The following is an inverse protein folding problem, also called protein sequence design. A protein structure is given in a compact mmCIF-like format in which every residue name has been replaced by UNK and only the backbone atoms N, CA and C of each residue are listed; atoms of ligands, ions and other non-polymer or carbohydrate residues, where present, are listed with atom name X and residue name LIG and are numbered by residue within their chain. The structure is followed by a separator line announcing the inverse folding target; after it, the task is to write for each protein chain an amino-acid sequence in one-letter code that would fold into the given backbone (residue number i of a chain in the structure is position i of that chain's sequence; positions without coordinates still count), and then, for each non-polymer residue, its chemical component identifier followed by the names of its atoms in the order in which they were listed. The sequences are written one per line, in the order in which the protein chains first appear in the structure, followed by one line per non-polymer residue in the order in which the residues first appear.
data_IF_721606776259
#
_entry.id   IF_721606776259
#
_cell.length_a   1.000
_cell.length_b   1.000
_cell.length_c   1.000
_cell.angle_alpha   90.00
_cell.angle_beta   90.00
_cell.angle_gamma   90.00
#
_symmetry.space_group_name_H-M   'P 1'
#
loop_
_entity.id
_entity.type
_entity.pdbx_description
1 polymer ?
#
# COMPACT_ATOMS: atom_id res chain seq x y z
N UNK A 1 0.43 9.34 24.36
CA UNK A 1 1.32 9.30 23.60
C UNK A 1 0.58 9.69 22.15
N UNK A 2 1.15 10.38 21.13
CA UNK A 2 0.76 10.45 19.58
C UNK A 2 0.62 9.15 18.75
N UNK A 3 -0.25 8.42 18.69
CA UNK A 3 -0.20 7.72 17.16
C UNK A 3 0.91 8.24 15.86
N UNK A 4 2.06 7.29 15.87
CA UNK A 4 2.62 7.75 14.32
C UNK A 4 1.38 8.49 12.94
N UNK A 5 2.24 9.36 11.98
CA UNK A 5 0.91 9.36 11.02
C UNK A 5 1.27 8.53 10.10
N UNK A 6 0.25 8.34 9.04
CA UNK A 6 0.36 6.92 8.41
C UNK A 6 1.26 7.46 7.40
N UNK A 7 1.89 8.53 7.25
CA UNK A 7 2.69 8.70 6.19
C UNK A 7 4.36 8.27 6.94
N UNK A 8 4.47 8.12 8.03
CA UNK A 8 5.55 7.16 8.74
C UNK A 8 6.13 6.03 8.10
N UNK A 9 4.62 5.50 7.00
CA UNK A 9 4.66 3.92 6.23
C UNK A 9 5.16 4.15 4.97
N UNK A 10 5.17 5.67 4.11
CA UNK A 10 5.46 6.12 2.70
C UNK A 10 6.75 5.80 2.52
N UNK A 11 7.34 4.57 2.01
CA UNK A 11 8.56 4.17 1.10
C UNK A 11 8.27 4.47 -0.02
N UNK A 12 9.80 5.09 -0.56
CA UNK A 12 10.52 5.05 -2.31
C UNK A 12 10.90 3.64 -2.24
N UNK A 13 10.99 2.95 -3.60
CA UNK A 13 11.36 2.08 -3.59
C UNK A 13 13.29 1.73 -3.20
N UNK A 14 13.99 2.79 -2.96
CA UNK A 14 15.11 2.95 -2.61
C UNK A 14 15.49 2.68 -1.34
N UNK A 15 13.98 3.31 -0.31
CA UNK A 15 14.47 2.95 0.92
C UNK A 15 13.40 1.48 1.15
N UNK A 16 12.13 1.15 0.93
CA UNK A 16 11.99 -0.24 0.87
C UNK A 16 12.87 -1.51 0.43
N UNK A 17 14.33 -1.21 -0.55
CA UNK A 17 15.18 -1.82 -0.78
C UNK A 17 16.22 -1.89 0.29
N UNK A 18 16.73 -0.82 0.77
CA UNK A 18 17.10 -0.59 1.76
C UNK A 18 16.76 -1.37 3.10
N UNK A 19 15.55 -1.41 3.41
CA UNK A 19 15.24 -1.44 4.79
C UNK A 19 14.73 -3.23 4.76
N UNK A 20 14.13 -3.79 3.56
CA UNK A 20 14.04 -5.42 2.89
C UNK A 20 14.41 -5.82 1.84
N UNK A 21 15.33 -5.58 1.30
CA UNK A 21 15.97 -5.75 -0.06
C UNK A 21 17.30 -6.88 -0.42
N UNK A 22 17.29 -7.29 0.97
CA UNK A 22 18.05 -8.61 1.11
C UNK A 22 17.37 -9.67 1.89
N UNK A 23 18.33 -10.48 1.62
CA UNK A 23 17.74 -12.33 1.97
C UNK A 23 17.84 -11.69 3.79
N UNK A 24 17.03 -11.49 4.46
CA UNK A 24 16.57 -10.95 6.19
C UNK A 24 16.42 -12.29 6.20
N UNK A 25 15.92 -13.47 7.84
CA UNK A 25 15.34 -14.40 8.10
C UNK A 25 13.78 -13.96 8.33
N UNK A 26 13.50 -13.19 7.43
CA UNK A 26 11.91 -12.82 7.47
C UNK A 26 11.54 -12.77 5.99
N UNK A 27 10.02 -13.06 5.83
CA UNK A 27 9.08 -12.93 5.02
C UNK A 27 8.39 -12.19 4.54
N UNK A 28 9.00 -10.98 3.48
CA UNK A 28 7.66 -9.81 2.80
C UNK A 28 7.19 -10.18 1.45
N UNK A 29 5.58 -10.07 1.99
CA UNK A 29 4.66 -10.20 1.50
C UNK A 29 4.80 -8.80 0.43
N UNK A 30 4.56 -9.27 -0.82
CA UNK A 30 4.32 -7.63 -1.77
C UNK A 30 2.94 -7.94 -2.57
N UNK A 31 1.91 -7.03 -2.45
CA UNK A 31 0.92 -6.73 -3.21
C UNK A 31 0.92 -5.56 -4.13
N UNK A 32 -0.48 -5.23 -4.62
CA UNK A 32 -0.43 -3.45 -5.35
C UNK A 32 -2.43 -3.79 -5.79
N UNK A 33 -2.61 -2.31 -5.61
CA UNK A 33 -3.56 -1.79 -6.45
C UNK A 33 -3.76 -0.24 -6.35
N UNK A 34 -5.14 -0.22 -6.79
CA UNK A 34 -5.60 1.48 -6.68
C UNK A 34 -6.09 2.07 -5.91
N UNK A 35 -6.95 0.79 -5.03
CA UNK A 35 -7.20 1.18 -3.43
C UNK A 35 -8.28 2.27 -3.64
N UNK A 36 -8.49 3.00 -4.43
CA UNK A 36 -9.80 4.26 -4.80
C UNK A 36 -10.46 4.16 -3.43
N UNK A 37 -11.88 3.50 -3.48
CA UNK A 37 -13.02 3.63 -2.43
C UNK A 37 -12.72 2.02 -1.37
N UNK A 38 -12.03 2.14 -0.24
CA UNK A 38 -12.03 1.06 0.53
C UNK A 38 -13.57 0.65 0.91
N UNK A 39 -13.30 -0.41 0.37
CA UNK A 39 -14.63 -1.72 1.52
C UNK A 39 -14.08 -2.77 2.37
N UNK A 40 -14.70 -3.44 2.73
CA UNK A 40 -14.78 -5.24 3.85
C UNK A 40 -13.22 -5.20 2.91
N UNK A 41 -13.90 -6.25 1.18
CA UNK A 41 -13.07 -7.00 0.69
C UNK A 41 -11.72 -6.43 0.56
N UNK A 42 -11.20 -5.54 0.37
CA UNK A 42 -9.70 -4.86 0.31
C UNK A 42 -9.16 -4.92 2.37
N UNK A 43 -9.83 -5.05 3.21
CA UNK A 43 -9.33 -4.94 4.44
C UNK A 43 -9.33 -6.73 4.51
N UNK A 44 -10.15 -7.13 3.86
CA UNK A 44 -9.80 -8.81 4.06
C UNK A 44 -8.51 -9.31 3.34
N UNK A 45 -8.78 -9.25 2.22
CA UNK A 45 -7.48 -9.37 1.44
C UNK A 45 -6.45 -8.27 1.88
N UNK A 46 -6.06 -7.90 2.54
CA UNK A 46 -4.80 -6.92 3.46
C UNK A 46 -4.47 -7.84 4.27
N UNK A 47 -5.54 -8.11 4.85
CA UNK A 47 -5.35 -9.33 6.46
C UNK A 47 -4.36 -10.21 6.04
N UNK A 48 -5.48 -11.12 5.30
CA UNK A 48 -5.00 -12.26 4.68
C UNK A 48 -3.57 -12.30 3.91
N UNK A 49 -3.48 -11.17 3.23
CA UNK A 49 -1.91 -11.38 2.81
C UNK A 49 -0.75 -11.05 3.48
N UNK A 50 -1.15 -10.05 4.99
CA UNK A 50 0.22 -9.52 5.92
C UNK A 50 0.24 -11.31 6.86
N UNK A 51 -0.95 -12.43 6.69
CA UNK A 51 -0.82 -13.41 7.64
C UNK A 51 0.75 -14.21 6.82
N UNK A 52 0.84 -14.00 5.88
CA UNK A 52 1.72 -14.96 4.90
C UNK A 52 2.82 -14.29 5.26
N UNK A 53 3.17 -13.48 6.03
CA UNK A 53 4.55 -13.42 6.40
C UNK A 53 5.03 -12.33 6.64
N UNK A 54 6.28 -11.56 7.30
CA UNK A 54 6.26 -10.95 8.92
C UNK A 54 6.34 -9.28 7.92
N UNK A 55 6.31 -8.84 6.86
CA UNK A 55 5.71 -7.56 6.31
C UNK A 55 5.07 -7.50 5.22
N UNK A 56 4.22 -6.84 5.24
CA UNK A 56 3.19 -6.03 4.00
C UNK A 56 3.86 -5.14 3.61
N UNK A 57 4.12 -5.32 2.24
CA UNK A 57 4.44 -4.16 1.19
C UNK A 57 3.14 -3.97 0.12
N UNK A 58 2.62 -2.57 0.17
CA UNK A 58 1.69 -2.37 -0.33
C UNK A 58 2.14 -1.40 -1.96
N UNK A 59 2.04 -1.91 -2.78
CA UNK A 59 2.13 -0.92 -4.26
C UNK A 59 1.18 -0.09 -4.58
N UNK A 60 1.26 1.30 -4.19
CA UNK A 60 -0.07 2.17 -4.82
C UNK A 60 0.40 2.10 -6.33
N UNK A 61 -0.78 2.35 -7.00
CA UNK A 61 -1.22 3.06 -8.76
C UNK A 61 -0.77 4.52 -8.47
N UNK A 62 0.14 5.22 -9.61
CA UNK A 62 -0.15 6.41 -9.39
C UNK A 62 -1.62 6.80 -10.14
N UNK A 63 -2.00 7.83 -9.96
CA UNK A 63 -3.31 8.52 -10.63
C UNK A 63 -3.09 8.02 -12.28
N UNK A 64 -1.75 8.49 -12.71
CA UNK A 64 -2.00 8.52 -14.13
C UNK A 64 -1.76 6.26 -14.82
N UNK A 65 -1.47 5.59 -13.57
CA UNK A 65 -1.66 4.69 -14.09
C UNK A 65 -2.89 3.60 -13.71
N UNK A 66 -3.79 4.59 -13.17
CA UNK A 66 -5.25 4.44 -13.13
C UNK A 66 -6.11 4.64 -14.01
N UNK A 67 -5.68 5.95 -14.13
CA UNK A 67 -6.43 6.77 -15.35
C UNK A 67 -6.48 5.60 -16.59
N UNK A 68 -4.94 5.37 -16.99
CA UNK A 68 -4.96 4.54 -18.20
C UNK A 68 -5.72 3.15 -17.98
N UNK A 69 -5.79 2.85 -16.97
CA UNK A 69 -6.51 1.05 -16.59
C UNK A 69 -7.89 1.43 -16.67
N UNK A 70 -8.44 1.93 -16.25
CA UNK A 70 -9.30 2.81 -15.88
C UNK A 70 -10.73 3.83 -16.86
N UNK A 71 -9.89 4.81 -17.37
CA UNK A 71 -10.32 5.85 -18.07
C UNK A 71 -10.50 6.97 -17.33
N UNK A 72 -10.15 8.37 -17.73
CA UNK A 72 -10.32 9.44 -17.49
C UNK A 72 -10.99 9.71 -16.12
N UNK A 73 -11.60 9.30 -15.71
CA UNK A 73 -13.02 9.61 -14.42
C UNK A 73 -12.29 8.93 -13.52
N UNK A 74 -11.13 8.02 -13.14
CA UNK A 74 -10.45 7.53 -12.40
C UNK A 74 -9.03 7.89 -12.31
N UNK A 75 -8.85 7.24 -10.98
CA UNK A 75 -9.07 7.53 -9.47
C UNK A 75 -9.97 8.58 -9.37
N UNK A 76 -11.19 7.88 -8.05
CA UNK A 76 -12.05 9.67 -7.42
C UNK A 76 -10.79 10.17 -6.70
N UNK A 77 -10.20 9.33 -5.76
CA UNK A 77 -8.98 10.28 -4.73
C UNK A 77 -8.02 10.27 -4.96
N UNK A 78 -6.88 10.99 -4.89
CA UNK A 78 -5.56 11.00 -5.56
C UNK A 78 -4.71 9.82 -5.18
N UNK A 79 -3.11 9.91 -5.34
CA UNK A 79 -2.83 8.78 -4.94
C UNK A 79 -2.37 8.65 -3.37
N UNK A 80 -1.83 10.29 -2.92
CA UNK A 80 -1.64 10.49 -1.47
C UNK A 80 -2.84 10.45 -0.49
N UNK A 81 -4.20 11.06 -1.07
CA UNK A 81 -5.31 10.28 -0.40
C UNK A 81 -5.40 8.65 0.28
N UNK A 82 -4.81 8.15 -0.98
CA UNK A 82 -5.52 6.66 -1.05
C UNK A 82 -4.35 6.06 -0.20
N UNK A 83 -3.21 6.84 -0.18
CA UNK A 83 -1.92 6.33 0.76
C UNK A 83 -2.19 6.70 1.97
N UNK A 84 -2.58 7.81 2.27
CA UNK A 84 -2.58 8.14 3.88
C UNK A 84 -3.72 6.62 4.49
N UNK A 85 -5.00 6.72 3.04
CA UNK A 85 -6.08 5.88 4.27
C UNK A 85 -5.85 4.21 4.47
N UNK A 86 -4.92 4.14 3.15
CA UNK A 86 -4.46 2.38 3.67
C UNK A 86 -3.17 2.38 4.60
N UNK A 87 -2.45 3.40 4.48
CA UNK A 87 -1.53 3.80 5.85
C UNK A 87 -2.12 3.42 7.21
N UNK A 88 -3.41 4.04 7.21
CA UNK A 88 -4.30 4.37 8.67
C UNK A 88 -5.02 2.46 8.79
N UNK A 89 -4.50 1.24 8.02
CA UNK A 89 -5.26 0.08 8.65
C UNK A 89 -4.33 -0.83 8.66
N UNK A 90 -3.12 -0.47 8.72
CA UNK A 90 -1.93 -1.64 8.65
C UNK A 90 -1.29 -1.40 10.68
#
# INVERSE_FOLDING_TARGET
MTPPLPTSKWLSWEELFERHGRPRGHVVVFTNGCFDVLHRGHVEYLHAARALGDVLVVGLNSDESVRRLKGSSRPVNTADDRAWVLGGLA
#
